data_IF_209724115850
#
_entry.id   IF_209724115850
#
_cell.length_a   1.000
_cell.length_b   1.000
_cell.length_c   1.000
_cell.angle_alpha   90.00
_cell.angle_beta   90.00
_cell.angle_gamma   90.00
#
_symmetry.space_group_name_H-M   'P 1'
#
loop_
_entity.id
_entity.type
_entity.pdbx_description
1 polymer ?
#
# COMPACT_ATOMS: atom_id res chain seq x y z
N UNK A 1 -3.28 38.51 -24.14
CA UNK A 1 -3.77 37.63 -24.11
C UNK A 1 -3.28 35.87 -24.55
N UNK A 2 -1.98 35.06 -24.02
CA UNK A 2 -2.99 34.27 -22.64
C UNK A 2 -1.04 33.84 -21.98
N UNK A 3 -1.27 33.49 -21.08
CA UNK A 3 0.33 33.53 -19.52
C UNK A 3 0.43 32.27 -20.40
N UNK A 4 1.74 31.63 -20.60
CA UNK A 4 1.90 30.38 -20.16
C UNK A 4 3.25 30.13 -19.66
N UNK A 5 2.92 30.36 -18.29
CA UNK A 5 4.01 30.16 -17.40
C UNK A 5 3.98 28.99 -17.70
N UNK A 6 5.30 28.05 -18.08
CA UNK A 6 6.14 26.42 -18.34
C UNK A 6 6.63 26.59 -17.17
N UNK A 7 5.58 26.27 -16.01
CA UNK A 7 6.79 25.77 -14.52
C UNK A 7 7.50 24.50 -14.66
N UNK A 8 8.62 24.25 -14.09
CA UNK A 8 9.35 23.83 -12.85
C UNK A 8 9.88 22.34 -13.97
N UNK A 9 11.02 22.80 -14.13
CA UNK A 9 12.35 21.83 -13.33
C UNK A 9 11.98 20.30 -13.90
N UNK A 10 13.01 20.03 -14.42
CA UNK A 10 13.46 18.98 -14.69
C UNK A 10 14.08 18.06 -12.65
N UNK A 11 13.40 17.43 -12.15
CA UNK A 11 14.11 16.41 -11.34
C UNK A 11 14.44 14.89 -11.93
N UNK A 12 15.21 15.10 -12.62
CA UNK A 12 16.35 13.23 -13.16
C UNK A 12 16.57 13.09 -11.26
N UNK A 13 15.74 12.25 -11.60
CA UNK A 13 16.74 10.89 -10.37
C UNK A 13 16.31 9.82 -11.43
N UNK A 14 17.19 9.80 -12.14
CA UNK A 14 18.12 8.48 -12.65
C UNK A 14 18.73 8.25 -11.63
N UNK A 15 17.82 7.31 -10.19
CA UNK A 15 18.59 6.28 -9.79
C UNK A 15 19.91 5.86 -10.20
N UNK A 16 21.26 6.20 -10.35
CA UNK A 16 22.49 4.98 -10.73
C UNK A 16 22.65 3.77 -10.40
N UNK A 17 22.33 2.94 -11.22
CA UNK A 17 22.82 1.60 -11.28
C UNK A 17 24.21 1.81 -10.68
N UNK A 18 24.42 1.80 -9.09
CA UNK A 18 24.97 0.49 -8.42
C UNK A 18 24.34 -0.43 -8.15
N UNK A 19 25.01 -1.38 -8.92
CA UNK A 19 24.83 -2.83 -8.66
C UNK A 19 25.85 -2.70 -7.60
N UNK A 20 25.55 -2.25 -6.49
CA UNK A 20 26.21 -2.72 -4.57
C UNK A 20 25.17 -3.62 -4.60
N UNK A 21 25.58 -4.91 -3.82
CA UNK A 21 25.03 -5.95 -3.89
C UNK A 21 24.67 -5.50 -2.22
N UNK A 22 23.73 -4.44 -2.56
CA UNK A 22 22.70 -4.03 -1.46
C UNK A 22 21.85 -5.17 -1.10
N UNK A 23 22.63 -5.85 0.19
CA UNK A 23 21.29 -7.26 1.09
C UNK A 23 20.06 -6.10 1.04
N UNK A 24 19.17 -5.87 0.68
CA UNK A 24 18.35 -5.78 0.29
C UNK A 24 17.68 -6.22 1.41
N UNK A 25 17.28 -5.05 2.09
CA UNK A 25 16.88 -5.85 4.02
C UNK A 25 15.28 -5.95 3.69
N UNK A 26 14.70 -6.86 3.85
CA UNK A 26 13.37 -7.01 4.07
C UNK A 26 12.80 -5.62 4.27
N UNK A 27 11.69 -5.65 3.82
CA UNK A 27 10.99 -4.25 4.27
C UNK A 27 10.41 -4.83 5.66
N UNK A 28 10.29 -3.41 6.69
CA UNK A 28 9.86 -4.30 7.71
C UNK A 28 8.21 -3.98 7.74
N UNK A 29 8.13 -4.32 8.80
CA UNK A 29 6.29 -5.00 9.02
C UNK A 29 5.51 -3.42 8.89
N UNK A 30 6.50 -2.42 9.00
CA UNK A 30 5.47 -0.63 9.43
C UNK A 30 5.59 -0.50 8.03
N UNK A 31 6.82 -0.58 7.26
CA UNK A 31 6.57 -0.09 5.64
C UNK A 31 5.71 -0.64 4.99
N UNK A 32 5.43 -2.38 4.96
CA UNK A 32 4.42 -3.44 4.32
C UNK A 32 3.24 -2.41 4.82
N UNK A 33 2.49 -2.08 5.68
CA UNK A 33 1.30 -1.71 6.14
C UNK A 33 1.56 -0.23 5.47
N UNK A 34 2.31 0.41 5.54
CA UNK A 34 2.48 1.97 4.78
C UNK A 34 2.16 1.85 2.92
N UNK A 35 2.81 0.77 2.73
CA UNK A 35 2.78 0.33 1.08
C UNK A 35 1.18 0.08 0.93
N UNK A 36 0.63 -1.02 1.92
CA UNK A 36 -0.90 -1.34 2.02
C UNK A 36 -1.76 -0.57 1.57
N UNK A 37 -1.65 0.29 2.87
CA UNK A 37 -2.79 1.56 2.83
C UNK A 37 -2.50 2.63 2.11
N UNK A 38 -1.53 2.98 0.81
CA UNK A 38 -1.40 3.67 -0.41
C UNK A 38 -2.04 3.03 -1.52
N UNK A 39 -2.16 1.44 -1.66
CA UNK A 39 -2.77 0.46 -2.69
C UNK A 39 -3.94 0.72 -2.29
N UNK A 40 -4.59 0.80 -1.01
CA UNK A 40 -6.49 0.67 -0.71
C UNK A 40 -6.63 2.17 -0.68
N UNK A 41 -6.19 3.37 -0.56
CA UNK A 41 -6.45 4.70 -0.81
C UNK A 41 -6.61 5.01 -2.33
N UNK A 42 -5.41 4.50 -2.98
CA UNK A 42 -4.99 4.59 -4.85
C UNK A 42 -6.69 3.90 -5.30
N UNK A 43 -7.15 2.81 -4.87
CA UNK A 43 -8.26 2.00 -5.28
C UNK A 43 -9.41 2.19 -5.33
N UNK A 44 -9.60 4.03 -4.01
CA UNK A 44 -10.78 4.67 -4.31
C UNK A 44 -11.87 3.57 -2.94
N UNK A 45 -11.14 2.51 -2.20
CA UNK A 45 -12.29 2.11 -1.10
C UNK A 45 -11.91 3.56 -0.11
N UNK A 46 -12.69 4.14 0.23
CA UNK A 46 -13.51 5.21 0.88
C UNK A 46 -12.46 5.22 2.58
N UNK A 47 -11.91 6.05 2.51
CA UNK A 47 -11.43 6.30 3.96
C UNK A 47 -11.69 5.73 5.28
N UNK A 48 -13.02 4.84 5.01
CA UNK A 48 -13.60 3.66 5.87
C UNK A 48 -12.77 3.08 6.29
N UNK A 49 -12.00 2.53 5.13
CA UNK A 49 -11.04 1.15 5.09
C UNK A 49 -9.67 1.13 6.00
N UNK A 50 -9.75 2.59 6.31
CA UNK A 50 -8.39 2.64 6.68
C UNK A 50 -7.86 2.73 8.12
N UNK A 51 -8.57 1.67 8.94
CA UNK A 51 -8.23 0.91 10.03
C UNK A 51 -9.45 1.17 11.12
N UNK A 52 -9.66 0.13 11.71
CA UNK A 52 -10.07 -0.38 12.90
C UNK A 52 -9.66 -1.66 12.92
N UNK A 53 -9.12 -2.38 12.50
CA UNK A 53 -7.93 -3.68 12.81
C UNK A 53 -7.09 -3.73 11.18
N UNK A 54 -5.80 -4.02 11.65
CA UNK A 54 -4.81 -4.17 10.67
C UNK A 54 -4.63 -5.82 11.13
N UNK A 55 -3.89 -6.58 10.56
CA UNK A 55 -3.56 -7.80 10.86
C UNK A 55 -2.25 -7.87 9.43
N UNK A 56 -0.75 -8.40 9.78
CA UNK A 56 -0.30 -8.79 9.25
C UNK A 56 0.22 -10.09 9.34
N UNK A 57 0.91 -10.48 8.13
CA UNK A 57 1.39 -12.03 8.22
C UNK A 57 2.99 -12.02 7.69
N UNK A 58 3.72 -12.70 7.65
CA UNK A 58 4.92 -12.85 7.16
C UNK A 58 5.14 -14.03 6.54
N UNK A 59 5.22 -14.42 5.27
CA UNK A 59 5.72 -16.17 4.90
C UNK A 59 5.93 -15.57 3.11
N UNK A 60 7.08 -16.59 3.30
CA UNK A 60 7.01 -16.78 1.76
C UNK A 60 7.92 -15.87 1.42
N UNK A 61 8.74 -15.28 1.89
CA UNK A 61 9.66 -13.49 1.48
C UNK A 61 8.57 -13.05 1.14
N UNK A 62 7.20 -12.35 1.87
CA UNK A 62 6.15 -11.90 1.63
C UNK A 62 5.52 -11.64 2.77
N UNK A 63 4.84 -9.79 2.57
CA UNK A 63 4.22 -9.67 3.54
C UNK A 63 2.89 -9.46 3.12
N UNK A 64 1.99 -10.15 4.06
CA UNK A 64 0.31 -10.24 3.68
C UNK A 64 -0.25 -8.98 4.61
N UNK A 65 -0.42 -7.65 4.24
CA UNK A 65 -1.39 -6.85 4.92
C UNK A 65 -2.65 -7.26 5.02
N UNK A 66 -4.10 -7.33 5.96
CA UNK A 66 -4.96 -7.50 5.99
C UNK A 66 -5.59 -6.60 6.48
N UNK A 67 -6.53 -5.54 5.50
CA UNK A 67 -7.38 -4.18 6.87
C UNK A 67 -8.99 -4.69 6.25
N UNK A 68 -9.53 -4.73 8.07
CA UNK A 68 -10.75 -4.81 7.94
C UNK A 68 -11.46 -3.69 7.54
N UNK A 69 -13.10 -4.10 7.12
CA UNK A 69 -14.01 -2.65 6.54
C UNK A 69 -14.65 -2.24 8.16
N UNK A 70 -14.90 -0.40 8.22
CA UNK A 70 -15.74 -0.36 9.49
C UNK A 70 -16.91 -0.92 9.23
N UNK A 71 -17.98 -1.58 10.43
CA UNK A 71 -19.32 -1.85 11.02
C UNK A 71 -19.89 -0.29 10.03
N UNK A 72 -21.25 -0.79 9.54
CA UNK A 72 -21.96 0.18 8.95
C UNK A 72 -22.62 1.19 9.94
N UNK A 73 -23.20 2.49 10.00
CA UNK A 73 -23.72 3.30 11.27
C UNK A 73 -24.88 2.60 11.96
N UNK A 74 -25.07 1.56 11.61
CA UNK A 74 -25.90 0.52 12.22
C UNK A 74 -25.56 -0.38 12.92
N UNK A 75 -23.99 -0.83 13.12
CA UNK A 75 -22.98 -1.26 14.04
C UNK A 75 -23.46 -2.98 13.52
N UNK A 76 -23.83 -2.95 12.21
CA UNK A 76 -23.34 -4.21 11.78
C UNK A 76 -22.23 -4.32 11.11
N UNK A 77 -20.71 -4.89 11.49
CA UNK A 77 -20.07 -5.50 10.07
C UNK A 77 -20.64 -6.10 9.26
N UNK A 78 -20.16 -5.41 8.07
CA UNK A 78 -20.09 -5.94 6.74
C UNK A 78 -19.45 -7.29 7.00
N UNK A 79 -19.84 -8.04 7.37
CA UNK A 79 -19.16 -9.46 7.87
C UNK A 79 -18.71 -10.23 6.24
N UNK A 80 -17.12 -9.75 5.69
CA UNK A 80 -16.99 -10.43 4.69
C UNK A 80 -15.52 -8.93 3.92
N UNK A 81 -15.97 -7.49 4.51
CA UNK A 81 -15.14 -6.55 3.49
C UNK A 81 -14.07 -6.51 4.60
N UNK A 82 -12.89 -7.09 3.71
CA UNK A 82 -11.54 -7.26 4.25
C UNK A 82 -10.83 -6.56 2.68
N UNK A 83 -9.76 -6.30 3.24
CA UNK A 83 -8.71 -5.89 2.00
C UNK A 83 -7.60 -6.44 2.24
N UNK A 84 -6.85 -7.19 1.00
CA UNK A 84 -5.45 -7.86 1.55
C UNK A 84 -4.55 -7.05 0.60
N UNK A 85 -3.91 -6.69 1.00
CA UNK A 85 -2.32 -6.47 0.11
C UNK A 85 -1.72 -7.35 -0.12
N UNK A 86 -0.86 -8.06 -0.82
CA UNK A 86 0.66 -9.15 -0.57
C UNK A 86 1.47 -8.34 -1.20
N UNK A 87 2.58 -8.00 -0.89
CA UNK A 87 4.36 -7.46 -0.73
C UNK A 87 5.14 -8.75 -0.59
N UNK A 88 6.08 -8.32 -2.36
CA UNK A 88 7.42 -9.14 -1.44
C UNK A 88 8.67 -8.34 -0.34
N UNK A 89 9.41 -9.49 0.34
CA UNK A 89 10.52 -8.50 1.12
C UNK A 89 11.02 -7.39 0.12
N UNK A 90 10.85 -6.98 -0.82
CA UNK A 90 11.48 -5.60 -1.40
C UNK A 90 10.66 -4.95 -1.61
N UNK A 91 9.23 -4.69 -1.24
CA UNK A 91 8.33 -3.22 -1.70
C UNK A 91 7.43 -3.66 -2.28
N UNK A 92 7.64 -4.32 -3.37
CA UNK A 92 6.79 -4.63 -4.15
C UNK A 92 5.10 -5.15 -4.12
N UNK A 93 4.57 -4.31 -5.14
CA UNK A 93 2.92 -4.89 -4.57
C UNK A 93 2.40 -6.00 -5.46
N UNK A 94 2.54 -7.11 -5.17
CA UNK A 94 2.40 -8.43 -5.61
C UNK A 94 0.65 -8.78 -5.96
N UNK A 95 0.26 -8.51 -5.01
CA UNK A 95 -1.49 -8.59 -5.38
C UNK A 95 -1.91 -7.64 -4.61
N UNK A 96 -3.37 -7.59 -5.15
CA UNK A 96 -4.17 -6.59 -4.05
C UNK A 96 -5.81 -6.89 -4.14
N UNK A 97 -6.19 -7.73 -3.45
CA UNK A 97 -7.74 -8.35 -3.09
C UNK A 97 -8.57 -7.34 -2.48
N UNK A 98 -9.72 -6.94 -2.82
CA UNK A 98 -10.92 -6.39 -2.10
C UNK A 98 -11.72 -8.23 -1.41
N UNK A 99 -11.75 -8.39 0.00
CA UNK A 99 -13.02 -9.09 0.02
C UNK A 99 -14.48 -8.39 0.40
N UNK A 100 -14.92 -9.29 0.17
CA UNK A 100 -16.92 -8.72 -0.07
C UNK A 100 -17.29 -9.84 1.32
#
# INVERSE_FOLDING_TARGET
MKKFILSIIILISFHTLSVAQQSVRPITEAQAIEIAKQVVIARGSSPDWSGVNVSTMFKDDQWIVLFEGKPNVEGANRVGNHFAVIISSEGEVIKAVPGA
#
